data_IF_094367225847
#
_entry.id   IF_094367225847
#
_cell.length_a   1.000
_cell.length_b   1.000
_cell.length_c   1.000
_cell.angle_alpha   90.00
_cell.angle_beta   90.00
_cell.angle_gamma   90.00
#
_symmetry.space_group_name_H-M   'P 1'
#
loop_
_entity.id
_entity.type
_entity.pdbx_description
1 polymer ?
#
# COMPACT_ATOMS: atom_id res chain seq x y z
N UNK A 1 -22.49 14.55 -13.17
CA UNK A 1 -22.42 14.06 -13.09
C UNK A 1 -20.76 13.72 -12.54
N UNK A 2 -20.33 13.22 -11.49
CA UNK A 2 -19.25 12.83 -11.24
C UNK A 2 -19.07 11.48 -11.77
N UNK A 3 -18.03 11.13 -12.32
CA UNK A 3 -17.58 9.92 -12.84
C UNK A 3 -17.64 8.66 -11.17
N UNK A 4 -18.28 7.60 -11.25
CA UNK A 4 -17.74 6.55 -10.07
C UNK A 4 -16.34 6.50 -10.56
N UNK A 5 -15.26 6.59 -9.54
CA UNK A 5 -14.27 5.93 -9.75
C UNK A 5 -13.99 4.75 -9.31
N UNK A 6 -13.66 3.63 -10.05
CA UNK A 6 -13.29 2.31 -10.07
C UNK A 6 -12.04 2.23 -9.16
N UNK A 7 -11.91 1.30 -7.95
CA UNK A 7 -10.29 0.99 -7.71
C UNK A 7 -10.48 -0.33 -8.13
N UNK A 8 -9.15 -0.68 -8.55
CA UNK A 8 -9.01 -1.97 -8.69
C UNK A 8 -7.51 -2.17 -8.59
N UNK A 9 -6.82 -3.99 -8.71
CA UNK A 9 -5.50 -4.13 -7.72
C UNK A 9 -4.56 -3.73 -9.26
N UNK A 10 -2.95 -3.25 -8.89
CA UNK A 10 -2.28 -3.32 -9.85
C UNK A 10 -1.70 -4.37 -10.62
N UNK A 11 -1.68 -5.74 -9.64
CA UNK A 11 -1.16 -6.61 -9.94
C UNK A 11 -1.90 -7.69 -10.75
N UNK A 12 -3.40 -7.59 -10.81
CA UNK A 12 -4.35 -8.13 -11.36
C UNK A 12 -4.26 -7.09 -13.04
N UNK A 13 -3.50 -6.12 -13.22
CA UNK A 13 -3.99 -5.30 -14.55
C UNK A 13 -2.62 -5.46 -14.51
N UNK A 14 -1.64 -5.71 -15.13
CA UNK A 14 -0.21 -5.77 -15.61
C UNK A 14 -0.11 -4.37 -16.93
N UNK A 15 -1.34 -4.73 -17.76
CA UNK A 15 -1.79 -2.97 -18.83
C UNK A 15 -1.38 -2.17 -18.06
N UNK A 16 -1.84 -2.17 -16.99
CA UNK A 16 -2.04 -0.19 -16.17
C UNK A 16 -0.53 -0.11 -15.48
N UNK A 17 -0.03 -1.07 -15.11
CA UNK A 17 1.87 -0.79 -14.58
C UNK A 17 2.51 -0.10 -14.97
N UNK A 18 2.67 0.31 -16.44
CA UNK A 18 3.11 1.34 -17.23
C UNK A 18 2.82 2.65 -17.32
N UNK A 19 1.69 2.60 -16.96
CA UNK A 19 1.28 4.42 -16.76
C UNK A 19 1.28 5.14 -15.20
N UNK A 20 0.69 3.45 -14.08
CA UNK A 20 0.57 3.77 -12.91
C UNK A 20 1.95 3.99 -12.89
N UNK A 21 3.14 3.58 -12.92
CA UNK A 21 4.56 3.87 -12.98
C UNK A 21 5.02 5.35 -13.21
N UNK A 22 4.91 5.85 -14.35
CA UNK A 22 4.80 7.12 -14.87
C UNK A 22 4.10 8.20 -13.86
N UNK A 23 2.84 7.38 -13.92
CA UNK A 23 2.07 8.68 -12.94
C UNK A 23 2.53 9.20 -11.25
N UNK A 24 3.14 7.86 -10.73
CA UNK A 24 3.77 7.25 -9.60
C UNK A 24 5.32 8.30 -9.79
N UNK A 25 6.29 8.15 -10.41
CA UNK A 25 7.13 9.12 -10.71
C UNK A 25 7.21 10.39 -10.88
N UNK A 26 6.25 10.79 -11.53
CA UNK A 26 5.45 12.30 -11.68
C UNK A 26 5.17 12.72 -10.06
N UNK A 27 4.68 11.95 -9.41
CA UNK A 27 4.18 12.58 -8.04
C UNK A 27 5.18 12.66 -7.28
N UNK A 28 6.38 11.53 -6.94
CA UNK A 28 7.04 11.97 -6.01
C UNK A 28 8.87 11.67 -6.70
N UNK A 29 9.15 11.88 -7.92
CA UNK A 29 10.15 12.42 -8.51
C UNK A 29 11.16 10.97 -8.48
N UNK A 30 10.53 9.58 -8.36
CA UNK A 30 11.17 8.53 -8.17
C UNK A 30 11.11 8.27 -9.57
N UNK A 31 12.47 7.50 -10.25
CA UNK A 31 12.70 6.99 -11.30
C UNK A 31 11.54 6.19 -11.97
N UNK A 32 10.17 6.08 -13.16
CA UNK A 32 9.74 4.94 -13.41
C UNK A 32 9.83 3.62 -13.20
N UNK A 33 11.13 3.66 -13.65
CA UNK A 33 11.55 1.95 -13.40
C UNK A 33 11.59 1.40 -12.12
N UNK A 34 11.76 1.90 -11.06
CA UNK A 34 12.06 1.61 -9.62
C UNK A 34 10.20 0.91 -9.30
N UNK A 35 9.18 2.03 -9.65
CA UNK A 35 7.54 1.47 -9.82
C UNK A 35 7.44 0.29 -10.54
N UNK A 36 7.93 0.05 -12.05
CA UNK A 36 7.91 -0.95 -12.54
C UNK A 36 8.27 -2.38 -11.66
N UNK A 37 9.31 -1.93 -11.34
CA UNK A 37 9.85 -3.55 -10.33
C UNK A 37 9.29 -3.54 -9.15
N UNK A 38 8.85 -3.06 -8.42
CA UNK A 38 7.90 -3.11 -7.52
C UNK A 38 6.54 -3.56 -7.82
N UNK A 39 6.00 -2.93 -8.48
CA UNK A 39 4.66 -3.26 -9.12
C UNK A 39 4.56 -4.50 -9.46
N UNK A 40 5.90 -4.77 -10.55
CA UNK A 40 6.38 -6.99 -10.65
C UNK A 40 6.15 -7.24 -9.37
N UNK A 41 7.26 -7.16 -8.45
CA UNK A 41 7.08 -7.78 -7.45
C UNK A 41 5.95 -7.66 -6.43
N UNK A 42 5.24 -7.36 -6.97
CA UNK A 42 3.98 -7.04 -6.02
C UNK A 42 2.64 -8.02 -6.67
N UNK A 43 2.90 -8.74 -8.43
CA UNK A 43 2.23 -9.84 -8.45
C UNK A 43 3.25 -11.34 -8.19
N UNK A 44 4.04 -10.88 -7.25
CA UNK A 44 4.46 -12.46 -7.21
C UNK A 44 3.51 -12.53 -5.42
N UNK A 45 2.86 -11.85 -5.05
CA UNK A 45 2.53 -11.76 -3.43
C UNK A 45 2.91 -11.35 -2.53
N UNK A 46 2.21 -10.24 -1.98
CA UNK A 46 2.55 -9.76 -0.75
C UNK A 46 1.51 -9.67 -0.55
N UNK A 47 1.82 -10.42 1.17
CA UNK A 47 0.60 -11.27 1.85
C UNK A 47 0.65 -10.16 3.22
N UNK A 48 0.88 -8.63 3.27
CA UNK A 48 1.13 -8.29 4.51
C UNK A 48 1.26 -6.80 4.19
N UNK A 49 1.03 -5.96 4.66
CA UNK A 49 1.48 -4.50 4.52
C UNK A 49 1.57 -4.27 6.65
N UNK A 50 2.70 -2.95 6.54
CA UNK A 50 3.07 -2.12 7.54
C UNK A 50 3.08 -1.25 7.17
N UNK A 51 2.30 -0.34 8.11
CA UNK A 51 2.33 1.69 8.07
C UNK A 51 2.73 1.78 9.57
N UNK A 52 4.15 2.58 9.77
CA UNK A 52 4.02 3.80 10.73
C UNK A 52 3.89 4.91 10.60
N UNK A 53 2.77 5.12 11.74
CA UNK A 53 2.50 6.77 11.78
C UNK A 53 2.30 7.03 13.28
N UNK A 54 2.19 8.60 13.42
CA UNK A 54 1.31 8.73 14.50
C UNK A 54 0.24 8.91 14.68
N UNK A 55 -0.34 8.96 13.76
CA UNK A 55 -1.95 9.34 13.76
C UNK A 55 -2.50 8.07 14.79
N UNK A 56 -3.25 8.11 15.62
CA UNK A 56 -4.30 7.43 16.37
C UNK A 56 -5.55 7.62 15.65
N UNK A 57 -5.89 5.42 15.73
CA UNK A 57 -7.09 4.87 15.79
C UNK A 57 -7.94 5.48 14.49
N UNK A 58 -7.44 6.19 13.39
CA UNK A 58 -7.62 6.29 12.07
C UNK A 58 -7.65 5.05 11.19
N UNK A 59 -6.87 4.53 11.17
CA UNK A 59 -6.39 3.51 10.36
C UNK A 59 -6.87 1.78 10.54
N UNK A 60 -7.35 1.97 12.03
CA UNK A 60 -8.37 1.16 12.73
C UNK A 60 -9.78 0.99 12.53
N UNK A 61 -10.46 2.47 11.76
CA UNK A 61 -11.76 2.46 11.04
C UNK A 61 -11.43 1.90 9.63
N UNK A 62 -10.45 1.85 9.25
CA UNK A 62 -10.24 1.11 7.91
C UNK A 62 -9.83 -0.35 7.74
N UNK A 63 -9.87 -1.01 8.72
CA UNK A 63 -9.71 -2.27 9.29
C UNK A 63 -8.45 -2.60 9.11
N UNK A 64 -7.02 -2.25 9.45
CA UNK A 64 -5.95 -2.11 10.12
C UNK A 64 -5.75 -2.24 11.31
N UNK A 65 -5.02 -3.66 11.74
CA UNK A 65 -4.78 -3.79 13.20
C UNK A 65 -3.51 -3.18 13.63
N UNK A 66 -3.70 -2.86 14.83
CA UNK A 66 -2.63 -1.97 15.70
C UNK A 66 -1.65 -3.40 16.79
N UNK A 67 -0.43 -3.73 16.39
CA UNK A 67 0.24 -4.90 16.99
C UNK A 67 0.90 -3.75 18.15
N UNK A 68 1.62 -2.94 17.91
CA UNK A 68 2.44 -2.15 19.16
C UNK A 68 2.95 -0.84 18.39
N UNK A 69 3.52 -0.24 19.52
CA UNK A 69 4.49 0.92 19.09
C UNK A 69 6.00 0.63 18.72
N UNK A 70 6.28 1.08 18.26
CA UNK A 70 7.73 0.89 17.58
C UNK A 70 8.35 1.98 17.69
N UNK A 71 9.90 2.29 17.63
CA UNK A 71 11.33 3.08 17.48
C UNK A 71 11.13 3.73 16.34
N UNK A 72 11.16 4.83 16.45
CA UNK A 72 11.56 5.67 15.17
C UNK A 72 13.59 5.37 15.01
N UNK A 73 13.68 6.14 14.05
CA UNK A 73 14.99 6.56 14.30
C UNK A 73 15.85 7.72 15.42
N UNK A 74 15.10 8.61 15.87
CA UNK A 74 14.87 9.45 17.48
C UNK A 74 14.81 8.53 18.55
N UNK A 75 14.72 7.31 18.17
CA UNK A 75 14.08 6.26 19.47
C UNK A 75 12.81 7.32 20.25
N UNK A 76 12.33 7.96 19.24
CA UNK A 76 10.52 7.94 20.21
C UNK A 76 9.87 7.01 19.62
N UNK A 77 8.61 6.35 20.50
CA UNK A 77 7.41 5.58 20.25
C UNK A 77 6.83 6.02 19.49
N UNK A 78 6.63 5.31 18.33
CA UNK A 78 5.19 5.50 17.10
C UNK A 78 5.26 4.46 16.39
N UNK A 79 3.37 4.79 16.20
CA UNK A 79 2.61 3.01 16.13
C UNK A 79 2.90 3.06 14.59
N UNK A 80 2.70 1.61 15.31
CA UNK A 80 2.84 0.21 13.79
C UNK A 80 1.53 0.11 13.80
N UNK A 81 1.11 -0.21 12.03
CA UNK A 81 -0.25 -0.74 11.78
C UNK A 81 0.45 -1.99 11.28
N UNK A 82 -0.99 -2.70 10.89
CA UNK A 82 -0.55 -3.58 10.36
C UNK A 82 -1.66 -4.18 9.52
N UNK A 83 -1.59 -4.86 7.98
CA UNK A 83 -2.92 -5.31 6.91
C UNK A 83 -2.67 -6.25 6.21
N UNK A 84 -3.62 -6.97 6.11
CA UNK A 84 -3.11 -8.14 5.10
C UNK A 84 -4.03 -7.56 4.31
N UNK A 85 -3.20 -7.72 2.84
CA UNK A 85 -2.97 -7.44 1.13
C UNK A 85 -4.47 -8.18 0.64
N UNK A 86 -4.59 -9.53 1.03
CA UNK A 86 -6.15 -9.98 0.42
C UNK A 86 -6.82 -10.08 1.46
N UNK A 87 -7.69 -10.35 0.85
CA UNK A 87 -9.22 -10.97 1.75
C UNK A 87 -9.08 -12.30 2.39
N UNK A 88 -9.04 -12.86 3.18
CA UNK A 88 -9.10 -14.62 3.58
C UNK A 88 -9.43 -14.96 2.69
N UNK A 89 -9.13 -16.25 2.22
CA UNK A 89 -9.05 -17.26 1.36
C UNK A 89 -10.80 -17.72 0.63
N UNK A 90 -12.13 -17.00 1.06
CA UNK A 90 -12.90 -17.59 1.09
C UNK A 90 -14.53 -16.74 0.41
N UNK A 91 -13.53 -15.47 0.15
CA UNK A 91 -14.58 -14.47 -0.18
C UNK A 91 -14.03 -13.96 -1.97
N UNK A 92 -14.30 -14.86 -2.61
CA UNK A 92 -13.59 -14.66 -4.12
C UNK A 92 -14.96 -15.50 -5.01
#
# INVERSE_FOLDING_TARGET
MTPAATVFSLAEHPEAASRAATWLSSKWGIPAEAYRESIEAARHGLDRLYLVTDHDRFYEHCGWEYPSDVRDDGGAPIRLYGADTLPPAGER
#
